data_IF_840314661799
#
_entry.id   IF_840314661799
#
_cell.length_a   1.000
_cell.length_b   1.000
_cell.length_c   1.000
_cell.angle_alpha   90.00
_cell.angle_beta   90.00
_cell.angle_gamma   90.00
#
_symmetry.space_group_name_H-M   'P 1'
#
loop_
_entity.id
_entity.type
_entity.pdbx_description
1 polymer ?
#
# COMPACT_ATOMS: atom_id res chain seq x y z
N UNK A 1 -4.08 -5.35 3.07
CA UNK A 1 -4.98 -5.76 3.71
C UNK A 1 -6.64 -4.96 3.20
N UNK A 2 -6.79 -3.44 3.03
CA UNK A 2 -7.73 -2.65 3.30
C UNK A 2 -7.85 -2.76 1.39
N UNK A 3 -6.95 -2.86 0.28
CA UNK A 3 -7.50 -2.99 -0.79
C UNK A 3 -8.28 -4.03 -1.42
N UNK A 4 -7.47 -5.10 -0.59
CA UNK A 4 -7.93 -6.11 -0.65
C UNK A 4 -9.67 -6.40 -0.46
N UNK A 5 -9.46 -6.06 0.74
CA UNK A 5 -11.48 -5.90 0.97
C UNK A 5 -12.50 -5.12 0.63
N UNK A 6 -11.87 -3.60 0.03
CA UNK A 6 -12.47 -3.09 -0.49
C UNK A 6 -12.98 -3.60 -2.20
N UNK A 7 -11.91 -4.22 -2.94
CA UNK A 7 -12.34 -5.28 -3.93
C UNK A 7 -13.11 -6.40 -4.38
N UNK A 8 -13.21 -6.95 -3.29
CA UNK A 8 -13.94 -8.46 -2.88
C UNK A 8 -15.32 -8.10 -2.61
N UNK A 9 -15.28 -6.62 -2.21
CA UNK A 9 -17.07 -6.19 -1.23
C UNK A 9 -18.21 -6.62 -2.09
N UNK A 10 -18.29 -5.67 -3.42
CA UNK A 10 -19.39 -6.05 -4.31
C UNK A 10 -19.77 -7.68 -4.62
N UNK A 11 -18.57 -8.17 -5.17
CA UNK A 11 -18.76 -10.00 -5.54
C UNK A 11 -19.63 -10.76 -4.11
N UNK A 12 -19.06 -10.18 -2.95
CA UNK A 12 -19.28 -10.92 -1.75
C UNK A 12 -20.86 -10.29 -1.07
N UNK A 13 -21.19 -9.06 -1.76
CA UNK A 13 -22.81 -8.59 -1.03
C UNK A 13 -23.66 -9.63 -2.35
N UNK A 14 -22.99 -9.70 -3.89
CA UNK A 14 -24.54 -9.89 -5.22
C UNK A 14 -23.92 -11.33 -5.18
N UNK A 15 -22.92 -12.14 -4.86
CA UNK A 15 -22.67 -13.53 -5.09
C UNK A 15 -22.78 -13.35 -6.81
N UNK A 16 -22.07 -12.83 -7.49
CA UNK A 16 -22.23 -12.76 -8.86
C UNK A 16 -20.91 -12.66 -9.62
N UNK A 17 -20.56 -13.85 -10.22
CA UNK A 17 -19.24 -13.82 -11.20
C UNK A 17 -18.82 -12.74 -12.00
N UNK A 18 -19.58 -12.31 -12.72
CA UNK A 18 -19.73 -10.88 -13.39
C UNK A 18 -19.07 -10.11 -12.51
N UNK A 19 -19.49 -9.69 -11.48
CA UNK A 19 -19.27 -8.34 -10.45
C UNK A 19 -17.60 -9.11 -10.17
N UNK A 20 -16.90 -10.08 -9.82
CA UNK A 20 -15.95 -10.34 -9.95
C UNK A 20 -14.68 -10.35 -11.22
N UNK A 21 -15.13 -10.92 -12.39
CA UNK A 21 -14.69 -11.16 -13.70
C UNK A 21 -14.33 -9.45 -13.87
N UNK A 22 -15.63 -8.52 -14.10
CA UNK A 22 -15.10 -7.43 -14.11
C UNK A 22 -14.31 -6.54 -13.29
N UNK A 23 -14.06 -7.17 -11.97
CA UNK A 23 -12.78 -6.26 -10.84
C UNK A 23 -11.76 -7.02 -11.43
N UNK A 24 -11.98 -8.31 -12.04
CA UNK A 24 -10.62 -8.53 -12.40
C UNK A 24 -9.90 -8.04 -13.43
N UNK A 25 -10.98 -7.95 -14.66
CA UNK A 25 -10.34 -7.44 -15.77
C UNK A 25 -9.87 -5.77 -16.01
N UNK A 26 -10.43 -5.29 -14.91
CA UNK A 26 -10.44 -3.69 -15.03
C UNK A 26 -9.30 -2.78 -13.81
N UNK A 27 -8.50 -3.88 -13.27
CA UNK A 27 -7.79 -3.76 -12.38
C UNK A 27 -6.40 -3.49 -12.53
N UNK A 28 -5.76 -4.38 -13.53
CA UNK A 28 -4.26 -3.75 -14.39
C UNK A 28 -4.57 -2.43 -15.34
N UNK A 29 -5.48 -2.41 -15.85
CA UNK A 29 -6.03 -1.04 -17.05
C UNK A 29 -6.28 -0.03 -15.21
N UNK A 30 -6.98 0.28 -14.12
CA UNK A 30 -6.74 0.93 -13.54
C UNK A 30 -5.28 1.59 -12.88
N UNK A 31 -4.50 0.44 -12.76
CA UNK A 31 -3.50 0.84 -11.76
C UNK A 31 -2.38 1.07 -12.69
N UNK A 32 -2.02 0.66 -14.00
CA UNK A 32 -1.04 0.56 -15.11
C UNK A 32 -1.57 2.45 -15.28
N UNK A 33 -2.40 2.87 -15.87
CA UNK A 33 -2.02 4.39 -16.23
C UNK A 33 -1.59 5.34 -15.30
N UNK A 34 -1.73 5.77 -13.57
CA UNK A 34 -1.40 5.98 -12.76
C UNK A 34 0.19 5.75 -12.45
N UNK A 35 0.42 4.91 -12.43
CA UNK A 35 2.07 3.92 -12.10
C UNK A 35 2.72 4.71 -13.31
N UNK A 36 2.28 4.59 -14.38
CA UNK A 36 3.30 5.25 -16.16
C UNK A 36 3.41 6.57 -15.38
N UNK A 37 2.63 6.86 -15.24
CA UNK A 37 2.10 8.86 -15.51
C UNK A 37 3.54 9.35 -13.88
N UNK A 38 3.09 8.61 -13.33
CA UNK A 38 3.87 8.79 -11.47
C UNK A 38 5.31 8.33 -11.45
N UNK A 39 5.49 7.20 -12.61
CA UNK A 39 7.36 6.75 -13.09
C UNK A 39 7.95 8.26 -14.05
N UNK A 40 7.37 8.89 -14.61
CA UNK A 40 7.28 9.97 -15.84
C UNK A 40 7.78 11.19 -14.81
N UNK A 41 6.83 11.15 -14.06
CA UNK A 41 6.52 12.59 -13.41
C UNK A 41 7.52 13.22 -12.65
N UNK A 42 8.38 12.33 -11.80
CA UNK A 42 10.30 12.55 -11.61
C UNK A 42 10.75 12.93 -12.45
N UNK A 43 11.06 12.04 -14.07
CA UNK A 43 11.75 12.86 -15.17
C UNK A 43 11.63 13.94 -15.45
N UNK A 44 10.10 14.28 -15.56
CA UNK A 44 9.29 15.51 -15.79
C UNK A 44 9.91 16.66 -14.99
N UNK A 45 10.12 16.28 -13.88
CA UNK A 45 9.79 17.49 -12.71
C UNK A 45 11.55 17.75 -12.57
N UNK A 46 12.28 17.08 -13.04
CA UNK A 46 13.89 16.45 -12.93
C UNK A 46 14.19 17.43 -14.00
N UNK A 47 13.80 17.41 -15.26
CA UNK A 47 14.16 17.98 -16.39
C UNK A 47 13.55 19.22 -16.43
N UNK A 48 12.72 19.58 -15.82
CA UNK A 48 12.09 21.36 -15.27
C UNK A 48 13.27 21.96 -14.23
N UNK A 49 14.12 21.13 -13.50
CA UNK A 49 14.91 21.49 -12.33
C UNK A 49 14.50 21.53 -11.13
N UNK A 50 12.82 21.10 -10.98
CA UNK A 50 12.86 20.56 -9.64
C UNK A 50 13.41 20.32 -8.85
N UNK A 51 14.47 19.71 -8.78
CA UNK A 51 15.14 18.97 -7.60
C UNK A 51 16.77 19.29 -7.98
N UNK A 52 17.30 20.34 -8.03
CA UNK A 52 18.21 20.94 -7.93
C UNK A 52 18.75 21.07 -6.84
N UNK A 53 17.61 21.78 -5.49
CA UNK A 53 18.06 21.72 -4.65
C UNK A 53 18.15 20.66 -3.31
N UNK A 54 17.42 19.42 -4.19
CA UNK A 54 17.39 18.21 -3.59
C UNK A 54 18.83 17.51 -2.86
N UNK A 55 19.94 17.97 -3.22
CA UNK A 55 21.46 17.26 -3.17
C UNK A 55 21.57 17.76 -1.67
N UNK A 56 21.24 19.28 -1.63
CA UNK A 56 22.11 20.00 -0.94
C UNK A 56 20.49 19.86 0.74
N UNK A 57 19.61 19.51 0.00
CA UNK A 57 19.09 18.73 1.36
C UNK A 57 19.38 17.60 1.96
N UNK A 58 19.68 16.49 0.92
CA UNK A 58 20.32 15.24 1.69
C UNK A 58 21.57 15.92 2.42
N UNK A 59 22.72 16.75 2.28
CA UNK A 59 23.83 16.97 2.88
C UNK A 59 23.23 17.33 4.65
N UNK A 60 22.51 18.27 4.31
CA UNK A 60 21.73 19.19 5.66
C UNK A 60 21.20 18.05 6.32
N UNK A 61 20.27 17.15 6.19
CA UNK A 61 19.56 16.29 6.76
C UNK A 61 20.65 15.23 7.40
N UNK A 62 21.23 14.85 6.33
CA UNK A 62 22.40 13.78 7.07
C UNK A 62 21.02 12.26 6.02
N UNK A 63 20.02 12.72 5.54
CA UNK A 63 19.10 11.57 4.64
C UNK A 63 19.12 11.29 3.33
N UNK A 64 19.40 9.88 3.26
CA UNK A 64 19.55 9.45 2.07
C UNK A 64 18.28 9.19 1.16
N UNK A 65 17.08 9.33 1.78
CA UNK A 65 15.67 9.55 1.32
C UNK A 65 15.42 11.09 0.81
N UNK A 66 16.33 12.05 1.13
CA UNK A 66 16.40 13.72 -0.05
C UNK A 66 17.25 13.44 -1.21
N UNK A 67 17.77 12.25 -1.47
CA UNK A 67 18.93 12.18 -2.50
C UNK A 67 17.60 12.22 -4.30
N UNK A 68 18.14 13.64 -4.87
CA UNK A 68 17.46 13.55 -6.05
C UNK A 68 17.43 12.05 -6.93
N UNK A 69 15.71 11.78 -6.84
CA UNK A 69 15.80 10.83 -8.29
C UNK A 69 16.50 10.46 -9.51
N UNK A 70 17.08 9.35 -9.71
CA UNK A 70 17.40 9.31 -11.05
C UNK A 70 16.37 9.61 -12.49
N UNK A 71 16.88 10.33 -13.50
CA UNK A 71 16.39 10.62 -14.78
C UNK A 71 16.40 9.43 -15.92
N UNK A 72 15.15 9.49 -16.18
CA UNK A 72 15.33 7.90 -17.51
C UNK A 72 16.20 8.46 -18.30
N UNK A 73 17.20 7.71 -19.25
CA UNK A 73 18.23 8.12 -20.12
C UNK A 73 17.48 8.22 -21.16
N UNK A 74 16.50 6.84 -21.70
CA UNK A 74 15.46 6.50 -22.51
C UNK A 74 14.32 5.85 -22.31
N UNK A 75 13.69 5.85 -23.59
CA UNK A 75 11.89 4.98 -23.51
C UNK A 75 12.18 3.81 -22.94
N UNK A 76 13.36 2.98 -23.30
CA UNK A 76 13.56 1.73 -22.98
C UNK A 76 13.80 1.33 -21.86
N UNK A 77 14.57 2.31 -20.71
CA UNK A 77 14.98 1.54 -19.67
C UNK A 77 13.33 2.34 -18.65
N UNK A 78 12.68 3.38 -19.18
CA UNK A 78 11.20 3.52 -18.80
C UNK A 78 10.25 2.35 -19.05
N UNK A 79 10.01 1.75 -20.19
CA UNK A 79 9.56 0.88 -19.90
C UNK A 79 10.01 -0.77 -19.54
N UNK A 80 11.24 -1.11 -19.17
CA UNK A 80 11.83 -1.93 -18.12
C UNK A 80 11.31 -2.01 -17.03
N UNK A 81 11.31 -0.46 -16.82
CA UNK A 81 11.20 -0.07 -15.26
C UNK A 81 9.54 -0.40 -14.83
N UNK A 82 8.66 -0.11 -15.43
CA UNK A 82 7.23 -0.54 -16.08
C UNK A 82 7.29 -2.35 -15.66
N UNK A 83 7.87 -2.77 -16.47
CA UNK A 83 7.77 -4.37 -16.69
C UNK A 83 8.39 -4.57 -15.46
N UNK A 84 8.91 -4.75 -14.83
CA UNK A 84 9.84 -4.91 -13.77
C UNK A 84 8.70 -4.69 -12.40
N UNK A 85 8.11 -3.41 -12.05
CA UNK A 85 7.19 -3.07 -11.34
C UNK A 85 5.77 -4.15 -11.78
N UNK A 86 5.68 -3.97 -12.64
CA UNK A 86 4.25 -5.19 -12.79
C UNK A 86 4.54 -6.96 -12.74
N UNK A 87 5.79 -7.30 -13.34
CA UNK A 87 5.85 -8.70 -13.97
C UNK A 87 7.27 -9.08 -12.42
N UNK A 88 7.47 -8.71 -11.93
CA UNK A 88 8.79 -8.79 -10.90
C UNK A 88 7.84 -10.10 -9.82
N UNK A 89 8.04 -10.87 -9.30
CA UNK A 89 7.99 -12.05 -8.39
C UNK A 89 8.28 -11.72 -6.80
N UNK A 90 9.39 -10.58 -6.65
CA UNK A 90 9.71 -10.51 -5.03
C UNK A 90 9.58 -8.92 -5.62
N UNK A 91 9.04 -8.16 -4.39
CA UNK A 91 9.25 -6.71 -4.23
C UNK A 91 10.33 -6.64 -3.58
N UNK A 92 11.79 -6.06 -4.30
CA UNK A 92 12.89 -5.38 -3.62
C UNK A 92 12.55 -3.71 -3.48
N UNK A 93 13.44 -3.60 -2.23
CA UNK A 93 13.43 -1.83 -2.44
C UNK A 93 14.18 -1.28 -2.82
N UNK A 94 14.67 -1.98 -3.59
CA UNK A 94 16.31 -1.04 -4.83
C UNK A 94 15.39 -1.40 -6.07
N UNK A 95 14.44 -2.07 -6.76
CA UNK A 95 14.53 -2.40 -7.89
C UNK A 95 14.65 -0.85 -8.81
N UNK A 96 14.14 -1.47 -9.78
CA UNK A 96 14.91 -0.39 -10.91
C UNK A 96 13.60 0.57 -11.11
N UNK A 97 12.51 0.19 -11.46
CA UNK A 97 11.05 1.50 -11.02
C UNK A 97 11.05 1.89 -9.83
N UNK A 98 11.71 1.18 -8.93
CA UNK A 98 11.24 2.56 -7.82
C UNK A 98 12.70 3.20 -7.64
N UNK A 99 14.14 2.97 -8.10
CA UNK A 99 15.38 4.38 -7.56
C UNK A 99 14.48 5.52 -8.67
N UNK A 100 13.38 5.13 -9.18
CA UNK A 100 13.39 6.57 -10.59
C UNK A 100 11.93 7.63 -9.72
N UNK A 101 11.37 6.94 -8.05
CA UNK A 101 10.31 7.07 -7.54
C UNK A 101 10.64 7.87 -6.08
N UNK A 102 10.52 9.36 -5.69
CA UNK A 102 10.60 9.47 -4.84
C UNK A 102 9.60 9.18 -3.64
N UNK A 103 10.40 8.72 -2.80
CA UNK A 103 10.22 7.64 -1.43
C UNK A 103 9.84 6.06 -2.12
N UNK A 104 11.41 6.20 -2.63
CA UNK A 104 12.07 5.00 -3.35
C UNK A 104 11.72 3.91 -1.66
N UNK A 105 12.20 3.74 -0.56
CA UNK A 105 11.49 2.92 0.58
C UNK A 105 10.42 2.02 0.38
N UNK A 106 8.90 2.87 -0.28
CA UNK A 106 8.14 2.89 0.33
C UNK A 106 7.41 2.01 -1.23
N UNK A 107 7.65 2.87 -2.42
CA UNK A 107 7.21 2.55 -3.70
C UNK A 107 7.00 0.67 -4.27
N UNK A 108 7.84 -0.10 -3.92
CA UNK A 108 7.88 -1.47 -3.22
C UNK A 108 6.45 -1.84 -3.01
N UNK A 109 5.39 -1.09 -2.08
CA UNK A 109 3.73 -1.61 -1.97
C UNK A 109 3.00 -1.71 -3.35
N UNK A 110 3.43 -1.10 -4.53
CA UNK A 110 2.95 -1.20 -6.02
C UNK A 110 2.62 -2.43 -6.46
N UNK A 111 3.79 -2.90 -6.42
CA UNK A 111 3.76 -4.72 -6.94
C UNK A 111 3.02 -5.47 -5.84
N UNK A 112 3.35 -5.43 -4.53
CA UNK A 112 2.81 -5.89 -3.74
C UNK A 112 1.57 -5.81 -3.77
N UNK A 113 0.89 -4.46 -4.19
CA UNK A 113 -0.60 -4.54 -4.16
C UNK A 113 -1.49 -4.94 -5.45
N UNK A 114 -0.42 -5.27 -6.39
CA UNK A 114 -1.18 -5.28 -7.44
C UNK A 114 -1.23 -7.10 -7.81
N UNK A 115 0.32 -7.80 -7.50
CA UNK A 115 0.26 -9.38 -7.50
C UNK A 115 -1.03 -9.80 -6.35
N UNK A 116 -0.77 -9.22 -5.19
CA UNK A 116 -1.86 -10.17 -4.01
C UNK A 116 -3.62 -9.58 -4.74
N UNK A 117 -3.86 -8.36 -5.47
CA UNK A 117 -4.87 -8.65 -6.34
C UNK A 117 -5.31 -9.51 -6.52
N UNK A 118 -4.80 -10.37 -7.19
CA UNK A 118 -4.57 -12.18 -7.95
C UNK A 118 -5.36 -12.99 -6.73
N UNK A 119 -4.27 -12.79 -6.40
CA UNK A 119 -4.61 -14.01 -5.03
C UNK A 119 -5.73 -13.92 -4.38
N UNK A 120 -6.10 -13.04 -3.92
CA UNK A 120 -7.68 -12.16 -3.55
C UNK A 120 -8.75 -12.53 -4.75
N UNK A 121 -8.47 -12.43 -5.92
CA UNK A 121 -9.32 -12.55 -7.01
C UNK A 121 -9.76 -14.29 -6.71
N UNK A 122 -8.65 -15.24 -6.97
CA UNK A 122 -8.75 -16.48 -7.12
C UNK A 122 -9.38 -17.36 -5.63
N UNK A 123 -9.08 -17.21 -4.47
CA UNK A 123 -9.45 -16.81 -3.76
C UNK A 123 -11.12 -16.86 -3.07
N UNK A 124 -11.44 -15.33 -3.84
CA UNK A 124 -12.92 -14.80 -3.63
C UNK A 124 -13.84 -15.92 -4.35
N UNK A 125 -13.27 -15.89 -5.60
CA UNK A 125 -14.22 -17.17 -6.38
C UNK A 125 -14.51 -18.67 -6.58
N UNK A 126 -13.48 -19.03 -5.68
CA UNK A 126 -13.34 -20.40 -4.92
C UNK A 126 -14.76 -20.34 -3.59
N UNK A 127 -14.58 -19.29 -2.67
CA UNK A 127 -15.14 -18.73 -1.66
C UNK A 127 -16.86 -19.49 -1.70
N UNK A 128 -17.45 -19.41 -2.64
CA UNK A 128 -18.96 -19.93 -2.72
C UNK A 128 -18.90 -21.91 -2.84
N UNK A 129 -17.80 -22.15 -3.04
CA UNK A 129 -17.80 -23.79 -3.76
C UNK A 129 -17.14 -24.23 -2.20
N UNK A 130 -16.56 -23.60 -1.19
CA UNK A 130 -15.82 -24.14 -0.10
C UNK A 130 -16.94 -24.27 1.12
N UNK A 131 -16.71 -25.88 1.30
CA UNK A 131 -17.93 -25.62 2.70
C UNK A 131 -17.85 -25.09 4.08
N UNK A 132 -18.78 -24.34 4.78
CA UNK A 132 -18.43 -23.77 5.72
C UNK A 132 -17.52 -24.23 7.27
N UNK A 133 -17.51 -25.53 7.47
CA UNK A 133 -16.62 -25.97 8.38
C UNK A 133 -15.41 -26.05 7.53
N UNK A 134 -14.33 -25.98 5.95
CA UNK A 134 -13.15 -25.62 5.43
C UNK A 134 -13.59 -24.24 5.29
N UNK A 135 -14.59 -23.58 5.66
CA UNK A 135 -13.90 -21.93 5.97
C UNK A 135 -13.19 -21.32 6.96
N UNK A 136 -14.30 -22.53 8.22
CA UNK A 136 -13.66 -21.99 9.42
C UNK A 136 -12.38 -22.53 10.42
N UNK A 137 -11.80 -23.45 9.56
CA UNK A 137 -10.63 -24.48 9.99
C UNK A 137 -9.63 -24.54 8.94
N UNK A 138 -9.84 -24.60 7.65
CA UNK A 138 -8.89 -24.74 6.76
C UNK A 138 -8.78 -23.30 6.21
N UNK A 139 -9.35 -22.37 5.85
CA UNK A 139 -9.15 -21.05 5.89
C UNK A 139 -7.86 -20.19 6.65
N UNK A 140 -7.95 -20.43 8.06
CA UNK A 140 -6.98 -20.29 8.67
C UNK A 140 -5.60 -20.56 8.70
N UNK A 141 -6.19 -21.99 8.90
CA UNK A 141 -5.05 -23.39 8.53
C UNK A 141 -3.95 -22.51 7.49
N UNK A 142 -4.90 -22.55 6.33
CA UNK A 142 -4.17 -21.81 4.86
C UNK A 142 -3.48 -20.44 4.89
N UNK A 143 -3.87 -19.12 5.94
CA UNK A 143 -3.43 -18.67 6.59
C UNK A 143 -1.96 -18.79 7.02
N UNK A 144 -2.12 -19.54 8.03
CA UNK A 144 -0.96 -19.67 8.89
C UNK A 144 0.04 -20.42 8.08
N UNK A 145 -0.31 -20.96 7.05
CA UNK A 145 0.76 -21.94 6.18
C UNK A 145 1.51 -20.30 5.08
N UNK A 146 0.61 -19.83 4.73
CA UNK A 146 0.82 -18.60 3.92
C UNK A 146 2.30 -17.31 4.40
N UNK A 147 1.73 -17.32 5.72
CA UNK A 147 2.34 -16.97 6.86
C UNK A 147 3.91 -17.25 6.68
N UNK A 148 3.91 -18.87 7.31
CA UNK A 148 5.01 -19.25 7.60
C UNK A 148 5.79 -19.49 5.86
N UNK A 149 5.42 -19.48 4.99
CA UNK A 149 5.96 -19.35 3.70
C UNK A 149 6.54 -17.95 3.96
N UNK A 150 6.12 -16.71 4.20
CA UNK A 150 6.81 -15.54 4.04
C UNK A 150 5.61 -14.62 3.11
N UNK A 151 4.94 -14.66 2.70
CA UNK A 151 4.01 -14.40 1.46
C UNK A 151 3.56 -13.35 2.19
N UNK A 152 2.93 -12.39 0.71
CA UNK A 152 2.35 -11.27 1.57
C UNK A 152 1.03 -11.71 1.49
N UNK A 153 0.61 -13.00 0.96
CA UNK A 153 -0.78 -13.88 0.93
C UNK A 153 -2.03 -13.33 2.06
N UNK A 154 -1.55 -13.66 2.89
CA UNK A 154 -2.01 -14.14 4.44
C UNK A 154 -2.56 -12.87 4.96
N UNK A 155 -2.02 -11.42 4.82
CA UNK A 155 -2.72 -10.21 5.14
C UNK A 155 -4.10 -10.01 4.48
N UNK A 156 -4.41 -10.65 3.05
CA UNK A 156 -5.07 -10.34 2.09
C UNK A 156 -6.10 -11.40 2.33
N UNK A 157 -5.75 -12.31 2.25
CA UNK A 157 -6.51 -13.62 3.01
C UNK A 157 -7.27 -13.53 3.83
N UNK A 158 -6.69 -12.86 5.29
CA UNK A 158 -7.41 -12.71 6.47
C UNK A 158 -8.15 -11.31 6.10
N UNK A 159 -7.89 -10.36 4.88
CA UNK A 159 -8.91 -9.39 4.67
C UNK A 159 -9.86 -9.65 3.81
N UNK A 160 -9.91 -10.76 3.42
CA UNK A 160 -11.13 -11.70 2.64
C UNK A 160 -12.18 -12.53 3.20
N UNK A 161 -11.28 -13.15 4.55
CA UNK A 161 -12.26 -13.64 5.57
C UNK A 161 -12.62 -12.69 6.29
N UNK A 162 -12.25 -11.55 6.61
CA UNK A 162 -12.79 -10.66 7.63
C UNK A 162 -14.24 -10.37 6.72
N UNK A 163 -13.85 -9.62 5.67
CA UNK A 163 -15.13 -9.12 4.62
C UNK A 163 -16.09 -10.29 4.50
N UNK A 164 -15.93 -11.54 4.37
CA UNK A 164 -16.83 -12.73 4.22
C UNK A 164 -17.87 -12.35 5.85
N UNK A 165 -16.96 -12.56 6.87
CA UNK A 165 -16.75 -12.75 8.61
C UNK A 165 -18.63 -11.07 8.39
N UNK A 166 -17.56 -10.05 8.25
CA UNK A 166 -18.79 -9.24 8.52
C UNK A 166 -20.30 -8.96 7.71
N UNK A 167 -19.93 -9.66 6.71
CA UNK A 167 -20.96 -9.22 5.28
C UNK A 167 -21.68 -10.40 5.90
N UNK A 168 -21.53 -11.55 5.75
CA UNK A 168 -22.42 -12.72 6.06
C UNK A 168 -22.71 -13.46 6.91
N UNK A 169 -21.54 -13.40 8.02
CA UNK A 169 -21.95 -13.57 9.15
C UNK A 169 -22.05 -12.96 10.08
N UNK A 170 -21.50 -12.04 10.35
CA UNK A 170 -21.65 -11.03 11.53
C UNK A 170 -23.46 -10.56 11.48
N UNK A 171 -24.12 -9.92 10.37
CA UNK A 171 -25.61 -10.28 10.96
C UNK A 171 -26.71 -11.42 11.51
N UNK A 172 -25.83 -12.37 11.40
CA UNK A 172 -25.93 -13.79 11.59
C UNK A 172 -25.92 -14.05 13.51
N UNK A 173 -25.17 -12.99 13.69
CA UNK A 173 -24.80 -13.66 14.99
C UNK A 173 -25.80 -12.73 16.48
N UNK A 174 -26.30 -13.83 17.06
CA UNK A 174 -26.44 -13.33 18.33
C UNK A 174 -26.53 -12.22 19.21
N UNK A 175 -24.80 -12.19 19.48
CA UNK A 175 -24.40 -11.31 20.93
C UNK A 175 -23.08 -10.91 19.59
N UNK A 176 -22.98 -9.32 19.54
CA UNK A 176 -21.66 -8.83 19.54
C UNK A 176 -21.00 -8.05 19.63
N UNK A 177 -20.97 -8.15 21.68
CA UNK A 177 -20.39 -7.70 22.32
C UNK A 177 -19.01 -9.22 22.42
N UNK A 178 -19.11 -9.92 22.57
CA UNK A 178 -17.95 -10.94 22.77
C UNK A 178 -17.10 -10.94 21.64
N UNK A 179 -17.54 -10.04 20.40
CA UNK A 179 -16.96 -10.19 19.41
C UNK A 179 -16.10 -9.59 19.47
N UNK A 180 -15.54 -8.71 20.32
CA UNK A 180 -14.72 -7.40 20.28
C UNK A 180 -13.91 -7.54 20.62
N UNK A 181 -13.76 -8.83 21.61
CA UNK A 181 -12.42 -9.23 22.31
C UNK A 181 -11.53 -9.60 21.51
N UNK A 182 -11.89 -10.57 20.61
CA UNK A 182 -10.43 -11.11 19.78
C UNK A 182 -9.73 -9.95 18.95
N UNK A 183 -10.11 -8.91 18.42
CA UNK A 183 -9.59 -8.10 17.69
C UNK A 183 -8.84 -6.92 18.63
N UNK A 184 -9.73 -7.19 20.03
CA UNK A 184 -8.97 -5.76 20.66
C UNK A 184 -7.76 -6.67 21.25
N UNK A 185 -7.50 -8.26 22.04
CA UNK A 185 -6.67 -8.91 21.86
C UNK A 185 -5.24 -8.65 20.74
N UNK A 186 -5.28 -8.86 19.55
CA UNK A 186 -4.96 -8.68 18.10
C UNK A 186 -4.15 -7.13 18.46
N UNK A 187 -5.03 -6.46 18.79
CA UNK A 187 -4.65 -4.91 18.17
C UNK A 187 -3.68 -4.92 19.88
N UNK A 188 -3.79 -4.84 20.85
CA UNK A 188 -3.16 -4.78 21.63
C UNK A 188 -1.78 -5.32 21.96
N UNK A 189 -2.07 -6.68 21.52
CA UNK A 189 -0.59 -7.55 21.14
C UNK A 189 0.78 -6.97 19.86
N UNK A 190 -0.41 -6.42 18.82
CA UNK A 190 0.83 -5.78 17.79
C UNK A 190 1.19 -4.63 18.35
N UNK A 191 0.41 -3.70 19.31
CA UNK A 191 1.38 -2.72 19.76
C UNK A 191 2.18 -3.12 20.58
N UNK A 192 2.24 -3.88 21.53
CA UNK A 192 2.71 -4.16 22.30
C UNK A 192 4.18 -5.32 21.61
N UNK A 193 4.05 -5.49 21.35
CA UNK A 193 5.12 -6.59 20.06
C UNK A 193 5.98 -4.89 19.39
N UNK A 194 5.50 -4.07 18.58
CA UNK A 194 5.86 -2.99 18.37
C UNK A 194 6.40 -2.14 19.55
N UNK A 195 6.12 -1.79 20.44
CA UNK A 195 7.03 -1.33 21.12
C UNK A 195 8.40 -2.37 22.13
N UNK A 196 8.14 -3.54 21.71
CA UNK A 196 8.99 -4.38 22.15
C UNK A 196 10.33 -4.57 21.39
N UNK A 197 9.66 -4.18 20.21
CA UNK A 197 11.12 -4.61 18.52
C UNK A 197 10.95 -2.86 18.81
N UNK A 198 11.05 -2.18 19.23
CA UNK A 198 11.56 -0.64 19.17
C UNK A 198 12.58 -0.43 19.87
N UNK A 199 11.95 -1.24 21.66
CA UNK A 199 13.16 -1.03 23.20
C UNK A 199 14.12 -1.99 22.54
N UNK A 200 13.91 -2.78 21.66
CA UNK A 200 15.05 -4.14 21.04
C UNK A 200 15.71 -4.12 20.03
N UNK A 201 15.70 -2.85 19.34
CA UNK A 201 16.41 -3.00 17.92
C UNK A 201 17.32 -4.15 16.94
N UNK A 202 17.97 -4.67 17.87
CA UNK A 202 19.16 -5.62 17.34
C UNK A 202 18.22 -6.65 17.36
N UNK A 203 17.38 -7.13 17.59
CA UNK A 203 16.59 -8.71 17.67
C UNK A 203 15.40 -8.25 16.78
N UNK A 204 14.65 -6.92 16.24
CA UNK A 204 13.91 -6.40 15.52
C UNK A 204 13.23 -7.16 14.13
N UNK A 205 14.18 -8.26 13.14
CA UNK A 205 14.88 -8.66 12.14
C UNK A 205 14.92 -10.30 12.41
N UNK A 206 14.62 -10.79 13.79
CA UNK A 206 14.48 -12.16 14.24
C UNK A 206 13.63 -13.01 13.72
N UNK A 207 12.55 -12.56 13.34
CA UNK A 207 11.17 -13.62 13.09
C UNK A 207 11.46 -13.49 11.61
N UNK A 208 12.28 -12.86 11.14
CA UNK A 208 12.34 -13.35 9.49
C UNK A 208 12.76 -14.72 9.45
N UNK A 209 13.71 -15.18 10.22
CA UNK A 209 15.03 -16.39 10.85
C UNK A 209 13.41 -17.50 10.26
N UNK A 210 12.54 -17.58 11.16
CA UNK A 210 11.27 -18.57 11.58
C UNK A 210 10.50 -19.12 10.25
N UNK A 211 10.72 -17.73 9.01
CA UNK A 211 10.08 -18.00 7.62
C UNK A 211 10.34 -19.25 7.03
N UNK A 212 9.99 -19.88 5.82
CA UNK A 212 10.68 -20.69 4.91
C UNK A 212 11.51 -20.01 3.88
N UNK A 213 12.83 -20.47 3.64
CA UNK A 213 13.40 -20.20 2.35
C UNK A 213 13.17 -20.16 1.27
N UNK A 214 12.87 -19.23 0.25
CA UNK A 214 12.16 -19.37 -0.99
C UNK A 214 13.33 -19.71 -1.91
N UNK A 215 14.53 -19.96 -2.03
CA UNK A 215 15.82 -20.03 -2.67
C UNK A 215 16.07 -21.34 -2.62
N UNK A 216 16.65 -21.36 -1.12
CA UNK A 216 17.57 -22.49 -0.33
C UNK A 216 16.61 -23.68 0.10
N UNK A 217 15.87 -23.56 0.58
CA UNK A 217 14.61 -24.14 1.22
C UNK A 217 14.95 -24.24 2.51
N UNK A 218 14.25 -24.31 3.64
CA UNK A 218 14.48 -24.61 5.23
C UNK A 218 14.42 -23.34 5.81
N UNK A 219 15.04 -22.97 6.95
CA UNK A 219 14.76 -21.45 7.34
C UNK A 219 15.02 -20.27 6.64
N UNK A 220 14.60 -19.06 6.95
CA UNK A 220 15.26 -18.21 6.01
C UNK A 220 16.67 -17.31 6.89
N UNK A 221 17.78 -17.75 6.73
CA UNK A 221 18.81 -17.53 7.36
C UNK A 221 20.02 -15.94 6.41
N UNK A 222 19.22 -16.17 5.18
CA UNK A 222 20.23 -14.82 4.50
C UNK A 222 19.10 -14.01 3.62
N UNK A 223 17.84 -13.86 4.58
CA UNK A 223 17.14 -12.21 3.86
C UNK A 223 18.02 -10.96 4.37
N UNK A 224 18.04 -10.09 3.71
CA UNK A 224 18.29 -9.33 3.51
C UNK A 224 17.61 -7.98 3.75
N UNK A 225 17.01 -8.03 5.23
CA UNK A 225 15.77 -6.87 5.70
C UNK A 225 15.68 -5.52 4.81
N UNK A 226 17.29 -5.24 4.78
CA UNK A 226 16.83 -3.73 3.93
C UNK A 226 17.34 -3.71 3.03
N UNK A 227 16.93 -5.00 1.86
CA UNK A 227 17.01 -5.05 0.50
C UNK A 227 15.33 -5.68 0.07
N UNK A 228 15.04 -5.95 0.86
CA UNK A 228 14.03 -7.01 0.77
C UNK A 228 12.74 -6.27 1.75
N UNK A 229 11.82 -5.86 1.46
CA UNK A 229 10.71 -5.64 2.27
C UNK A 229 9.71 -7.05 2.68
N UNK A 230 9.46 -6.99 3.95
CA UNK A 230 8.91 -8.74 4.11
C UNK A 230 7.81 -8.61 5.29
N UNK A 231 6.43 -9.15 5.09
CA UNK A 231 5.42 -8.93 5.79
C UNK A 231 5.96 -9.40 7.70
N UNK A 232 5.62 -8.84 8.59
CA UNK A 232 5.89 -9.22 10.01
C UNK A 232 4.25 -9.68 10.72
N UNK A 233 5.14 -9.77 11.95
CA UNK A 233 3.50 -10.44 12.78
C UNK A 233 2.59 -9.01 13.45
N UNK A 234 4.18 -7.87 14.30
CA UNK A 234 3.40 -7.02 14.57
C UNK A 234 3.08 -6.19 13.77
N UNK A 235 2.77 -5.89 12.40
CA UNK A 235 2.25 -5.30 11.15
C UNK A 235 0.59 -5.97 11.07
N UNK A 236 1.19 -7.34 11.13
CA UNK A 236 -0.41 -7.59 10.92
C UNK A 236 -1.44 -7.82 12.47
N UNK A 237 -1.09 -7.97 13.25
CA UNK A 237 -1.80 -8.01 14.38
C UNK A 237 -2.50 -6.29 14.35
N UNK A 238 -1.89 -5.21 14.65
CA UNK A 238 -2.05 -4.03 14.51
C UNK A 238 -3.14 -3.86 13.37
N UNK A 239 -2.81 -4.25 11.76
CA UNK A 239 -4.09 -4.11 11.02
C UNK A 239 -4.88 -4.63 11.12
N UNK A 240 -5.08 -6.15 11.61
CA UNK A 240 -6.41 -7.06 11.72
C UNK A 240 -6.97 -6.57 12.77
N UNK A 241 -6.31 -6.54 13.69
CA UNK A 241 -7.37 -5.88 14.98
C UNK A 241 -7.66 -4.55 14.95
N UNK A 242 -6.83 -3.31 14.07
CA UNK A 242 -8.28 -2.46 13.99
C UNK A 242 -9.02 -2.14 12.81
N UNK A 243 -8.26 -2.91 11.89
CA UNK A 243 -9.98 -2.91 10.88
C UNK A 243 -10.90 -4.21 11.45
N UNK A 244 -10.63 -5.04 12.11
CA UNK A 244 -12.21 -5.53 12.80
C UNK A 244 -12.81 -5.20 14.15
N UNK A 245 -11.43 -4.72 14.77
CA UNK A 245 -12.55 -3.25 15.36
C UNK A 245 -13.29 -2.17 14.66
N UNK A 246 -12.84 -1.66 13.99
CA UNK A 246 -13.52 -0.83 12.99
C UNK A 246 -14.55 -1.65 12.32
N UNK A 247 -14.81 -2.78 11.76
CA UNK A 247 -15.69 -3.17 11.18
C UNK A 247 -17.14 -3.19 12.16
N UNK A 248 -16.68 -3.75 13.45
CA UNK A 248 -17.75 -3.92 14.51
C UNK A 248 -18.39 -2.77 15.09
N UNK A 249 -17.77 -1.57 15.34
CA UNK A 249 -17.64 -0.43 15.74
C UNK A 249 -18.95 0.23 14.54
N UNK A 250 -19.97 0.48 15.02
CA UNK A 250 -20.68 1.36 14.60
C UNK A 250 -20.31 3.01 14.07
N UNK A 251 -20.02 3.25 15.66
CA UNK A 251 -19.79 5.23 16.04
C UNK A 251 -18.00 5.10 14.89
N UNK A 252 -17.54 4.37 15.30
CA UNK A 252 -16.15 4.46 14.56
C UNK A 252 -16.55 4.07 12.95
N UNK A 253 -17.12 3.42 11.60
CA UNK A 253 -18.04 3.34 10.49
C UNK A 253 -18.49 4.56 10.36
N UNK A 254 -19.30 5.62 11.35
CA UNK A 254 -19.66 6.38 11.03
C UNK A 254 -18.99 7.50 11.03
N UNK A 255 -17.99 7.86 11.68
CA UNK A 255 -16.64 8.62 12.08
C UNK A 255 -15.73 8.38 10.34
N UNK A 256 -15.53 7.72 9.93
CA UNK A 256 -14.63 6.48 8.77
C UNK A 256 -15.79 7.15 7.24
N UNK A 257 -17.04 7.21 7.65
CA UNK A 257 -18.25 7.82 6.62
C UNK A 257 -17.99 8.87 6.19
N UNK A 258 -17.83 10.14 6.93
CA UNK A 258 -17.57 11.21 7.06
C UNK A 258 -17.12 11.45 5.47
N UNK A 259 -17.49 12.72 4.74
CA UNK A 259 -17.16 13.05 3.05
C UNK A 259 -15.80 12.87 3.15
N UNK A 260 -15.38 13.80 3.99
CA UNK A 260 -13.65 14.52 4.00
C UNK A 260 -12.83 13.10 4.03
N UNK A 261 -13.37 11.73 4.86
CA UNK A 261 -12.52 10.50 5.13
C UNK A 261 -12.59 9.70 3.25
N UNK A 262 -14.12 9.88 2.86
CA UNK A 262 -14.44 9.19 1.59
C UNK A 262 -13.89 10.22 0.49
N UNK A 263 -13.41 11.32 0.68
CA UNK A 263 -12.62 12.27 -0.54
C UNK A 263 -10.78 11.64 -0.18
N UNK A 264 -10.57 11.22 0.83
CA UNK A 264 -9.04 11.48 0.78
C UNK A 264 -9.05 9.94 0.13
N UNK A 265 -10.22 9.07 0.78
CA UNK A 265 -10.20 8.04 0.17
C UNK A 265 -9.94 7.59 -0.91
N UNK A 266 -10.45 8.26 -1.68
CA UNK A 266 -10.82 8.43 -3.68
C UNK A 266 -9.60 8.79 -4.04
N UNK A 267 -8.71 9.68 -3.87
CA UNK A 267 -7.52 10.18 -3.93
C UNK A 267 -5.98 9.80 -3.60
N UNK A 268 -6.23 8.58 -2.41
CA UNK A 268 -5.38 8.52 -1.65
C UNK A 268 -4.43 7.61 -2.57
N UNK A 269 -4.65 6.92 -3.48
CA UNK A 269 -4.04 5.82 -4.50
C UNK A 269 -2.81 7.24 -5.28
N UNK A 270 -3.27 8.47 -5.75
CA UNK A 270 -2.65 9.21 -6.63
C UNK A 270 -1.81 10.10 -5.47
N UNK A 271 -2.19 10.44 -4.77
CA UNK A 271 -1.48 10.94 -3.33
C UNK A 271 -0.51 10.48 -2.69
N UNK A 272 -0.69 8.81 -2.39
CA UNK A 272 0.68 7.77 -2.20
C UNK A 272 1.56 8.29 -3.81
N UNK A 273 1.31 7.99 -4.90
CA UNK A 273 1.71 8.36 -6.18
C UNK A 273 2.82 9.54 -5.94
N UNK A 274 2.07 10.72 -6.11
CA UNK A 274 2.68 12.10 -6.28
C UNK A 274 3.39 12.95 -5.03
N UNK A 275 3.17 12.71 -3.80
CA UNK A 275 3.26 13.19 -2.78
C UNK A 275 4.76 13.25 -2.28
N UNK A 276 5.67 12.26 -2.84
CA UNK A 276 7.22 11.85 -2.96
C UNK A 276 7.85 13.31 -3.79
N UNK A 277 7.55 13.19 -4.71
CA UNK A 277 7.50 13.93 -5.92
C UNK A 277 7.36 15.54 -5.56
N UNK A 278 5.94 16.22 -4.98
CA UNK A 278 5.83 16.95 -4.81
C UNK A 278 6.79 17.49 -3.63
N UNK A 279 6.77 16.59 -2.30
CA UNK A 279 7.74 16.88 -0.91
C UNK A 279 9.06 17.63 -1.41
N UNK A 280 10.05 16.80 -1.96
CA UNK A 280 10.92 16.43 -2.61
C UNK A 280 11.22 17.84 -3.27
N UNK A 281 10.50 17.96 -4.58
CA UNK A 281 10.79 19.08 -5.32
C UNK A 281 10.25 20.99 -4.49
N UNK A 282 9.39 21.04 -3.53
CA UNK A 282 8.85 21.99 -2.93
C UNK A 282 10.24 21.72 -1.83
N UNK A 283 9.93 20.44 -1.05
CA UNK A 283 10.54 20.87 0.46
C UNK A 283 12.25 20.95 0.33
N UNK A 284 12.63 21.16 -0.64
CA UNK A 284 14.51 20.76 -1.08
C UNK A 284 14.28 22.34 -1.34
N UNK A 285 13.44 23.09 -2.42
CA UNK A 285 13.33 24.60 -2.62
C UNK A 285 13.11 25.27 -1.33
N UNK A 286 11.94 25.23 -0.70
CA UNK A 286 11.57 25.57 0.72
C UNK A 286 12.70 25.64 2.12
N UNK A 287 13.33 24.96 2.23
CA UNK A 287 14.46 24.23 3.19
C UNK A 287 15.41 25.12 2.56
N UNK A 288 16.48 25.67 1.58
CA UNK A 288 17.42 26.39 0.99
C UNK A 288 16.77 27.88 1.31
N UNK A 289 15.85 27.90 1.03
CA UNK A 289 15.04 29.56 0.76
C UNK A 289 15.33 30.38 2.36
N UNK A 290 14.65 29.41 3.15
CA UNK A 290 14.20 29.34 4.71
C UNK A 290 15.72 29.59 5.28
N UNK A 291 16.20 28.77 5.41
CA UNK A 291 18.08 28.07 5.67
C UNK A 291 18.86 29.27 5.49
N UNK A 292 19.11 29.01 4.23
CA UNK A 292 20.26 29.88 3.64
C UNK A 292 19.69 31.26 2.96
N UNK A 293 18.72 31.37 2.99
CA UNK A 293 18.49 32.79 2.55
C UNK A 293 17.56 33.48 3.91
N UNK A 294 17.22 33.07 4.13
CA UNK A 294 16.66 34.13 5.35
C UNK A 294 16.62 33.54 6.53
N UNK A 295 18.01 33.33 6.57
CA UNK A 295 18.85 32.51 8.00
C UNK A 295 18.01 31.84 8.79
N UNK A 296 16.92 30.90 8.61
CA UNK A 296 16.04 30.68 10.04
C UNK A 296 16.55 29.64 10.10
N UNK A 297 17.27 29.14 11.34
CA UNK A 297 17.86 28.15 12.53
C UNK A 297 17.07 27.54 13.39
N UNK A 298 15.88 27.97 13.56
CA UNK A 298 14.84 27.16 14.30
C UNK A 298 14.12 25.50 12.81
N UNK A 299 14.40 24.37 13.38
CA UNK A 299 14.02 23.37 12.56
C UNK A 299 12.38 23.18 13.14
N UNK A 300 12.01 23.64 13.50
CA UNK A 300 10.40 23.24 14.42
C UNK A 300 10.08 24.66 13.59
N UNK A 301 10.41 25.37 13.09
CA UNK A 301 9.62 26.44 12.25
C UNK A 301 9.74 26.23 11.18
N UNK A 302 11.04 25.70 10.49
CA UNK A 302 11.14 24.63 8.85
C UNK A 302 10.41 23.89 8.69
N UNK A 303 9.99 22.98 9.43
CA UNK A 303 9.37 21.61 9.70
C UNK A 303 8.13 22.11 9.35
N UNK A 304 7.22 23.22 10.41
CA UNK A 304 5.91 24.03 10.09
C UNK A 304 5.19 24.89 8.92
N UNK A 305 6.57 25.24 8.31
CA UNK A 305 6.57 25.90 7.15
C UNK A 305 6.23 24.48 5.84
N UNK A 306 7.22 23.76 6.01
CA UNK A 306 7.34 22.42 5.16
C UNK A 306 6.13 21.70 5.11
N UNK A 307 5.51 21.49 6.22
CA UNK A 307 4.07 20.68 6.48
C UNK A 307 2.94 21.46 6.25
N UNK A 308 2.54 23.07 6.29
CA UNK A 308 1.74 23.82 5.80
C UNK A 308 1.92 23.75 3.80
N UNK A 309 3.10 23.92 3.02
CA UNK A 309 3.16 24.04 2.20
C UNK A 309 3.07 22.92 1.11
N UNK A 310 3.83 21.38 1.61
CA UNK A 310 4.03 20.64 1.18
C UNK A 310 2.38 19.83 0.93
N UNK A 311 1.33 19.72 2.20
CA UNK A 311 0.61 18.84 2.15
C UNK A 311 -0.64 19.53 1.80
N UNK A 312 -0.99 20.99 1.66
CA UNK A 312 -2.10 21.20 0.37
C UNK A 312 -1.63 21.31 -1.03
N UNK A 313 -0.23 21.55 -1.40
CA UNK A 313 0.19 21.22 -2.40
C UNK A 313 0.06 19.85 -3.00
N UNK A 314 0.31 19.12 -2.26
CA UNK A 314 -0.11 17.40 -2.59
C UNK A 314 -1.51 16.97 -2.69
N UNK A 315 -1.87 17.38 -2.07
CA UNK A 315 -3.26 16.74 -2.38
C UNK A 315 -4.04 18.11 -3.57
N UNK A 316 -3.59 19.08 -4.19
CA UNK A 316 -3.93 19.50 -5.26
C UNK A 316 -3.63 19.16 -6.42
N UNK A 317 -2.17 18.56 -6.16
CA UNK A 317 -1.84 18.27 -7.09
C UNK A 317 -2.27 16.23 -7.40
N UNK A 318 -2.46 15.47 -6.44
CA UNK A 318 -3.33 14.49 -6.50
C UNK A 318 -5.04 14.40 -7.26
N UNK A 319 -5.41 15.84 -6.88
CA UNK A 319 -6.71 15.89 -7.15
C UNK A 319 -6.57 15.80 -8.78
N UNK A 320 -5.93 16.77 -9.17
CA UNK A 320 -5.50 17.49 -10.78
C UNK A 320 -5.03 15.80 -11.17
N UNK A 321 -4.26 14.83 -11.13
CA UNK A 321 -3.61 13.76 -11.67
C UNK A 321 -4.92 12.99 -11.22
N UNK A 322 -5.77 12.84 -10.08
CA UNK A 322 -7.09 11.95 -10.39
C UNK A 322 -7.37 12.36 -11.52
N UNK A 323 -7.76 13.07 -11.99
CA UNK A 323 -8.77 13.35 -12.74
C UNK A 323 -8.52 13.55 -14.19
N UNK A 324 -7.41 14.03 -14.24
CA UNK A 324 -6.43 13.82 -15.61
C UNK A 324 -6.00 12.48 -15.79
N UNK A 325 -5.52 11.20 -15.06
CA UNK A 325 -5.42 9.99 -15.08
C UNK A 325 -6.24 9.22 -14.52
N UNK A 326 -6.32 9.32 -13.76
CA UNK A 326 -6.86 7.86 -12.47
C UNK A 326 -8.54 7.59 -12.73
N UNK A 327 -9.07 8.90 -13.53
CA UNK A 327 -10.57 9.04 -13.48
C UNK A 327 -10.53 8.16 -15.30
N UNK A 328 -10.38 8.72 -16.31
CA UNK A 328 -9.60 8.06 -17.12
C UNK A 328 -9.67 6.78 -17.40
N UNK A 329 -8.51 6.24 -16.94
CA UNK A 329 -8.61 5.16 -17.07
C UNK A 329 -9.32 4.16 -16.72
N UNK A 330 -9.74 4.84 -14.82
CA UNK A 330 -11.19 3.94 -14.86
C UNK A 330 -12.50 3.75 -15.47
N UNK A 331 -12.55 4.94 -16.88
CA UNK A 331 -13.79 5.09 -17.57
C UNK A 331 -13.43 4.12 -19.10
N UNK A 332 -12.02 4.24 -19.17
CA UNK A 332 -11.68 3.28 -20.26
C UNK A 332 -11.71 1.58 -19.98
N UNK A 333 -11.11 1.51 -18.91
CA UNK A 333 -11.32 0.20 -18.00
C UNK A 333 -12.71 -0.21 -18.17
N UNK A 334 -13.70 0.55 -18.00
CA UNK A 334 -15.10 0.47 -17.69
C UNK A 334 -15.60 -0.08 -18.82
N UNK A 335 -15.11 1.03 -20.03
CA UNK A 335 -15.80 0.88 -21.32
C UNK A 335 -15.10 -0.17 -22.11
N UNK A 336 -14.06 -1.01 -21.98
CA UNK A 336 -13.19 -1.96 -22.59
C UNK A 336 -14.10 -2.96 -22.56
N UNK A 337 -14.71 -2.94 -20.74
CA UNK A 337 -14.99 -4.61 -20.23
C UNK A 337 -16.44 -4.79 -20.31
N UNK A 338 -16.97 -3.20 -20.98
CA UNK A 338 -18.21 -3.31 -21.57
C UNK A 338 -18.18 -4.13 -23.00
N UNK A 339 -17.12 -3.43 -24.12
CA UNK A 339 -17.19 -3.87 -25.36
C UNK A 339 -16.73 -5.13 -25.48
N UNK A 340 -16.20 -5.76 -24.54
CA UNK A 340 -15.73 -7.55 -24.59
C UNK A 340 -16.73 -8.42 -24.18
N UNK A 341 -17.69 -7.69 -23.81
CA UNK A 341 -19.32 -8.61 -23.14
C UNK A 341 -20.01 -8.48 -24.16
N UNK A 342 -20.05 -7.51 -25.50
CA UNK A 342 -20.86 -7.33 -26.83
C UNK A 342 -20.29 -8.28 -27.21
#
# INVERSE_FOLDING_TARGET
MLSSRVIVLTFLERRSAHTLAGAVFRRPLRLLLPILFSLALPSIVGAAGGFKNAQRLSEITANSAAIPPAVFPNFLEYFNSIFTLFFDTQPYKSDRGIAYTPLSGLSWVIPVIFSQSFTVYVFAALLPFISLRAKVWGFPGFIIVTYWLGSWAWYNLTALQLAEFTLVYLPLAQSKRKLYIPPAILLVLGLALKWAWASNPAHRNDEYIYHTDKSYGGLNRYLNANLQPYPRVDDFFVVAGSMALLDLNAVAQRIFANPVFRYLGRISFMLFLTSGTVCLALGSKLTVVLRDQRGMTSESSILAALFFACIPLSLVVAEICYWLVEWPSFVAARWLFRWIRV
#
